data_IF_032921712707
#
_entry.id   IF_032921712707
#
_cell.length_a   1.000
_cell.length_b   1.000
_cell.length_c   1.000
_cell.angle_alpha   90.00
_cell.angle_beta   90.00
_cell.angle_gamma   90.00
#
_symmetry.space_group_name_H-M   'P 1'
#
loop_
_entity.id
_entity.type
_entity.pdbx_description
1 polymer ?
#
# COMPACT_ATOMS: atom_id res chain seq x y z
N UNK A 1 -10.77 36.87 -14.27
CA UNK A 1 -11.20 35.21 -14.20
C UNK A 1 -10.63 34.63 -15.38
N UNK A 2 -10.22 33.53 -15.14
CA UNK A 2 -9.37 33.51 -16.18
C UNK A 2 -10.21 32.27 -16.34
N UNK A 3 -10.45 32.00 -17.90
CA UNK A 3 -11.61 30.81 -18.42
C UNK A 3 -10.79 29.84 -18.67
N UNK A 4 -10.77 28.86 -17.76
CA UNK A 4 -10.95 27.16 -18.28
C UNK A 4 -11.38 27.08 -18.86
N UNK A 5 -10.47 26.76 -20.16
CA UNK A 5 -11.36 26.64 -21.73
C UNK A 5 -11.82 25.16 -21.41
N UNK A 6 -13.12 23.99 -22.04
CA UNK A 6 -13.33 22.83 -22.51
C UNK A 6 -12.97 22.13 -22.11
N UNK A 7 -13.60 21.35 -20.69
CA UNK A 7 -12.73 19.98 -19.99
C UNK A 7 -13.27 19.11 -20.63
N UNK A 8 -12.23 18.63 -21.81
CA UNK A 8 -12.64 17.76 -22.50
C UNK A 8 -11.10 16.89 -22.42
N UNK A 9 -10.59 17.05 -22.67
CA UNK A 9 -8.69 16.44 -22.97
C UNK A 9 -8.29 15.96 -21.57
N UNK A 10 -9.06 16.08 -20.44
CA UNK A 10 -8.93 15.41 -19.32
C UNK A 10 -8.93 13.61 -18.83
N UNK A 11 -9.77 12.81 -19.99
CA UNK A 11 -9.71 11.97 -19.70
C UNK A 11 -10.00 10.64 -20.37
N UNK A 12 -8.96 10.50 -21.01
CA UNK A 12 -8.54 9.31 -21.83
C UNK A 12 -8.73 8.31 -21.06
N UNK A 13 -9.44 7.45 -21.79
CA UNK A 13 -10.01 5.99 -21.11
C UNK A 13 -8.85 4.84 -20.45
N UNK A 14 -9.09 4.19 -19.46
CA UNK A 14 -8.26 3.34 -19.26
C UNK A 14 -7.41 2.21 -20.29
N UNK A 15 -8.06 2.18 -21.25
CA UNK A 15 -7.70 1.20 -22.14
C UNK A 15 -6.74 1.87 -22.95
N UNK A 16 -7.12 3.27 -23.46
CA UNK A 16 -6.38 4.21 -24.49
C UNK A 16 -4.72 4.70 -23.93
N UNK A 17 -4.92 4.15 -22.22
CA UNK A 17 -3.66 4.64 -21.35
C UNK A 17 -3.15 3.58 -21.48
N UNK A 18 -3.43 2.76 -21.62
CA UNK A 18 -2.78 1.05 -22.29
C UNK A 18 -1.96 0.87 -23.38
N UNK A 19 -2.90 0.98 -24.06
CA UNK A 19 -2.50 1.33 -25.60
C UNK A 19 -1.40 2.24 -25.90
N UNK A 20 -1.98 3.32 -25.41
CA UNK A 20 -0.29 4.91 -24.69
C UNK A 20 0.56 4.22 -24.38
N UNK A 21 0.66 3.28 -23.64
CA UNK A 21 1.83 2.40 -22.73
C UNK A 21 2.45 1.48 -23.61
N UNK A 22 1.60 1.13 -24.52
CA UNK A 22 1.92 -0.30 -25.46
C UNK A 22 3.07 0.39 -26.56
N UNK A 23 2.50 1.23 -27.25
CA UNK A 23 3.22 2.00 -28.08
C UNK A 23 4.59 2.26 -27.78
N UNK A 24 4.93 2.51 -26.95
CA UNK A 24 6.46 2.98 -25.92
C UNK A 24 6.97 1.61 -26.30
N UNK A 25 6.63 0.70 -26.04
CA UNK A 25 7.49 -0.84 -26.57
C UNK A 25 8.00 -1.29 -28.06
N UNK A 26 7.15 -0.14 -28.88
CA UNK A 26 7.33 -1.04 -30.26
C UNK A 26 8.68 -0.39 -30.81
N UNK A 27 9.79 -0.38 -30.81
CA UNK A 27 11.28 -0.27 -30.85
C UNK A 27 11.63 -0.57 -32.55
N UNK A 28 11.15 -1.84 -32.70
CA UNK A 28 11.36 -2.40 -33.89
C UNK A 28 9.72 -2.47 -34.65
N UNK A 29 9.66 -1.61 -35.69
CA UNK A 29 8.09 -1.34 -36.03
C UNK A 29 8.33 -2.69 -37.23
N UNK A 30 8.92 -3.56 -37.73
CA UNK A 30 9.28 -4.18 -38.45
C UNK A 30 8.73 -5.51 -38.13
N UNK A 31 8.57 -5.72 -36.79
CA UNK A 31 8.23 -6.85 -35.66
C UNK A 31 7.01 -5.97 -34.49
N UNK A 32 6.56 -5.41 -34.62
CA UNK A 32 5.73 -4.56 -33.10
C UNK A 32 5.14 -5.38 -32.35
N UNK A 33 4.68 -6.85 -32.72
CA UNK A 33 4.29 -7.28 -31.43
C UNK A 33 5.18 -8.41 -30.63
N UNK A 34 6.22 -8.54 -31.16
CA UNK A 34 7.62 -8.83 -30.61
C UNK A 34 8.53 -7.96 -30.13
N UNK A 35 8.55 -6.33 -30.72
CA UNK A 35 9.00 -5.58 -29.89
C UNK A 35 8.43 -4.99 -28.45
N UNK A 36 6.98 -5.06 -28.02
CA UNK A 36 6.46 -5.03 -27.52
C UNK A 36 6.50 -6.15 -26.57
N UNK A 37 6.18 -7.42 -26.80
CA UNK A 37 6.87 -8.28 -25.74
C UNK A 37 8.03 -8.42 -25.50
N UNK A 38 9.14 -8.19 -25.79
CA UNK A 38 10.30 -7.59 -25.17
C UNK A 38 10.21 -6.42 -24.50
N UNK A 39 9.58 -5.59 -24.84
CA UNK A 39 9.35 -4.30 -24.09
C UNK A 39 9.10 -4.57 -22.78
N UNK A 40 7.93 -5.54 -22.53
CA UNK A 40 7.17 -5.70 -21.39
C UNK A 40 8.34 -6.85 -20.69
N UNK A 41 8.89 -7.85 -20.75
CA UNK A 41 9.74 -8.86 -20.64
C UNK A 41 10.66 -7.90 -19.49
N UNK A 42 11.17 -7.12 -20.49
CA UNK A 42 12.56 -5.66 -19.73
C UNK A 42 12.12 -5.64 -18.80
N UNK A 43 10.98 -4.75 -18.70
CA UNK A 43 10.32 -3.74 -17.75
C UNK A 43 9.79 -4.91 -16.54
N UNK A 44 9.38 -5.91 -16.77
CA UNK A 44 9.03 -6.81 -15.28
C UNK A 44 10.37 -7.69 -15.05
N UNK A 45 11.29 -7.58 -15.34
CA UNK A 45 12.33 -8.17 -15.29
C UNK A 45 13.06 -6.65 -14.10
N UNK A 46 13.09 -6.01 -15.05
CA UNK A 46 13.70 -4.60 -14.23
C UNK A 46 12.61 -3.84 -12.97
N UNK A 47 11.55 -4.24 -13.02
CA UNK A 47 10.59 -4.11 -12.05
C UNK A 47 10.85 -5.31 -10.28
N UNK A 48 10.64 -6.15 -11.04
CA UNK A 48 11.25 -7.20 -10.25
C UNK A 48 12.85 -6.79 -9.42
N UNK A 49 13.52 -6.86 -10.47
CA UNK A 49 15.42 -6.56 -9.40
C UNK A 49 15.25 -5.38 -9.06
N UNK A 50 14.57 -4.49 -9.31
CA UNK A 50 14.63 -2.96 -8.44
C UNK A 50 14.78 -2.97 -7.16
N UNK A 51 14.14 -4.10 -6.12
CA UNK A 51 14.51 -3.82 -4.85
C UNK A 51 15.80 -4.42 -4.33
N UNK A 52 16.33 -5.20 -4.92
CA UNK A 52 18.13 -5.56 -5.25
C UNK A 52 18.91 -4.31 -5.25
N UNK A 53 18.42 -3.38 -6.24
CA UNK A 53 19.28 -2.12 -6.62
C UNK A 53 19.19 -1.32 -5.60
N UNK A 54 19.57 -0.98 -4.29
CA UNK A 54 18.88 -0.18 -2.71
C UNK A 54 20.25 1.06 -3.48
N UNK A 55 21.35 1.02 -4.11
CA UNK A 55 22.26 1.93 -4.27
C UNK A 55 22.10 2.69 -5.29
N UNK A 56 21.19 2.37 -6.74
CA UNK A 56 20.58 2.49 -7.69
C UNK A 56 19.44 3.57 -8.00
N UNK A 57 19.23 4.99 -8.00
CA UNK A 57 17.79 5.17 -8.07
C UNK A 57 17.16 4.99 -9.22
N UNK A 58 16.46 3.99 -9.40
CA UNK A 58 15.16 3.63 -10.81
C UNK A 58 14.16 4.07 -10.11
N UNK A 59 13.39 4.38 -11.27
CA UNK A 59 11.70 4.94 -11.84
C UNK A 59 11.17 4.17 -10.75
N UNK A 60 11.52 2.59 -10.25
CA UNK A 60 10.43 1.76 -9.69
C UNK A 60 10.73 2.12 -8.05
N UNK A 61 12.07 2.40 -7.95
CA UNK A 61 11.97 2.60 -6.47
C UNK A 61 11.87 3.82 -5.60
N UNK A 62 12.02 4.54 -6.76
CA UNK A 62 11.19 6.53 -6.19
C UNK A 62 9.62 6.42 -5.30
N UNK A 63 9.63 7.08 -4.14
CA UNK A 63 8.32 7.28 -3.83
C UNK A 63 7.19 7.54 -4.09
N UNK A 64 6.26 7.35 -4.98
CA UNK A 64 5.69 8.31 -5.77
C UNK A 64 5.46 9.87 -4.96
N UNK A 65 5.41 10.98 -5.87
CA UNK A 65 5.63 12.05 -5.31
C UNK A 65 4.09 12.91 -4.77
N UNK A 66 3.01 11.89 -4.79
CA UNK A 66 1.81 11.65 -4.32
C UNK A 66 1.52 10.76 -2.70
N UNK A 67 2.88 10.38 -2.07
CA UNK A 67 2.53 9.51 -0.82
C UNK A 67 2.04 10.73 0.15
N UNK A 68 1.02 11.81 -0.27
CA UNK A 68 -0.01 11.43 1.04
C UNK A 68 -0.64 10.30 1.24
N UNK A 69 0.20 9.61 2.55
CA UNK A 69 -0.58 8.89 2.70
C UNK A 69 -1.97 8.33 2.65
N UNK A 70 -2.28 7.39 1.83
CA UNK A 70 -3.54 7.20 1.89
C UNK A 70 -4.06 6.96 2.90
N UNK A 71 -5.07 7.38 3.77
CA UNK A 71 -5.78 7.47 4.91
C UNK A 71 -6.17 6.12 5.02
N UNK A 72 -6.13 4.90 5.38
CA UNK A 72 -6.77 3.49 5.05
C UNK A 72 -8.51 3.58 4.58
N UNK A 73 -8.48 3.00 3.63
CA UNK A 73 -9.81 3.37 3.30
C UNK A 73 -10.62 2.56 4.60
N UNK A 74 -12.45 2.45 4.10
CA UNK A 74 -13.26 1.95 5.47
C UNK A 74 -13.05 0.94 5.35
N UNK A 75 -12.56 -0.03 4.50
CA UNK A 75 -12.48 -1.79 4.62
C UNK A 75 -11.30 -1.51 4.83
N UNK A 76 -10.31 -1.05 5.00
CA UNK A 76 -8.56 -1.10 5.77
C UNK A 76 -9.33 -0.95 7.49
N UNK A 77 -9.94 -0.01 7.88
CA UNK A 77 -10.42 0.35 8.95
C UNK A 77 -10.94 -0.68 9.96
N UNK A 78 -11.92 -1.25 8.94
CA UNK A 78 -12.76 -2.63 9.59
C UNK A 78 -11.36 -3.78 9.52
N UNK A 79 -10.54 -3.73 9.06
CA UNK A 79 -10.05 -5.07 8.97
C UNK A 79 -8.78 -4.64 10.32
N UNK A 80 -7.83 -3.36 10.47
CA UNK A 80 -7.30 -3.63 11.68
C UNK A 80 -8.59 -3.41 12.78
N UNK A 81 -9.68 -3.08 12.71
CA UNK A 81 -10.52 -3.06 14.17
C UNK A 81 -10.50 -4.20 14.28
N UNK A 82 -10.80 -5.36 13.30
CA UNK A 82 -11.32 -6.74 13.84
C UNK A 82 -9.70 -7.40 14.29
N UNK A 83 -8.70 -7.12 13.97
CA UNK A 83 -7.48 -7.88 14.89
C UNK A 83 -7.15 -7.39 15.78
N UNK A 84 -7.45 -5.97 16.12
CA UNK A 84 -7.37 -4.74 17.40
C UNK A 84 -8.21 -5.62 18.41
N UNK A 85 -9.52 -6.23 18.01
CA UNK A 85 -10.49 -6.58 18.83
C UNK A 85 -10.31 -8.20 18.97
N UNK A 86 -9.70 -8.85 18.45
CA UNK A 86 -9.99 -10.59 18.76
C UNK A 86 -7.96 -10.81 19.25
N UNK A 87 -7.60 -9.99 20.10
CA UNK A 87 -6.06 -10.09 20.75
C UNK A 87 -6.53 -10.37 21.44
N UNK A 88 -6.21 -10.95 22.34
CA UNK A 88 -6.57 -10.77 24.19
C UNK A 88 -5.18 -9.74 25.13
N UNK A 89 -4.22 -9.32 24.47
CA UNK A 89 -3.11 -8.41 25.17
C UNK A 89 -4.12 -7.15 24.50
N UNK A 90 -4.70 -6.95 23.67
CA UNK A 90 -5.21 -5.20 23.40
C UNK A 90 -6.59 -4.99 24.21
N UNK A 91 -6.93 -6.03 25.19
CA UNK A 91 -8.13 -6.01 26.14
C UNK A 91 -7.95 -4.94 27.13
N UNK A 92 -6.18 -5.40 27.74
CA UNK A 92 -5.63 -3.99 28.72
C UNK A 92 -6.19 -2.58 28.14
N UNK A 93 -5.36 -2.48 26.95
CA UNK A 93 -5.66 -0.78 26.09
C UNK A 93 -7.18 -0.91 26.15
N UNK A 94 -7.81 -1.40 25.63
CA UNK A 94 -9.07 -0.55 25.75
C UNK A 94 -9.59 -0.58 26.61
N UNK A 95 -9.73 -0.87 27.83
CA UNK A 95 -10.32 -0.67 29.33
C UNK A 95 -9.15 0.52 29.66
N UNK A 96 -8.33 0.84 29.18
CA UNK A 96 -7.24 1.92 29.57
C UNK A 96 -7.56 3.15 29.01
N UNK A 97 -8.36 2.84 27.67
CA UNK A 97 -8.52 4.15 26.65
C UNK A 97 -10.31 4.47 26.70
N UNK A 98 -11.30 3.44 27.30
CA UNK A 98 -12.45 3.65 27.72
C UNK A 98 -12.25 4.54 28.88
N UNK A 99 -11.47 4.09 30.17
CA UNK A 99 -11.38 4.94 31.54
C UNK A 99 -10.65 6.42 31.09
N UNK A 100 -10.08 6.62 30.15
CA UNK A 100 -9.40 7.83 29.52
C UNK A 100 -10.35 8.61 29.05
N UNK A 101 -10.93 8.33 28.31
CA UNK A 101 -12.00 8.64 27.07
C UNK A 101 -13.59 8.03 26.58
N UNK A 102 -14.17 8.55 28.05
CA UNK A 102 -15.47 7.57 27.78
C UNK A 102 -16.28 7.90 26.96
N UNK A 103 -15.90 9.31 25.95
CA UNK A 103 -17.27 10.10 25.30
C UNK A 103 -16.87 9.70 23.76
N UNK A 104 -15.75 9.21 23.42
CA UNK A 104 -15.09 8.91 22.41
C UNK A 104 -15.82 7.79 21.45
N UNK A 105 -15.29 7.83 20.56
CA UNK A 105 -15.75 6.08 19.54
C UNK A 105 -13.96 5.45 19.46
N UNK A 106 -14.60 4.50 19.71
CA UNK A 106 -13.69 3.35 19.76
C UNK A 106 -13.13 2.93 18.49
N UNK A 107 -13.63 2.82 17.85
CA UNK A 107 -13.79 2.26 16.27
C UNK A 107 -12.77 3.04 15.78
N UNK A 108 -13.06 4.64 15.49
CA UNK A 108 -12.35 5.73 15.06
C UNK A 108 -10.96 5.92 16.02
N UNK A 109 -11.02 6.06 17.05
CA UNK A 109 -9.85 6.99 17.90
C UNK A 109 -8.58 5.67 18.78
N UNK A 110 -9.43 4.58 18.92
CA UNK A 110 -8.24 3.87 19.46
C UNK A 110 -7.27 3.40 18.93
N UNK A 111 -7.16 3.28 17.56
CA UNK A 111 -6.07 2.26 16.88
C UNK A 111 -4.72 3.46 16.44
N UNK A 112 -5.22 4.85 16.76
CA UNK A 112 -4.07 6.25 16.72
C UNK A 112 -3.93 6.17 17.43
N UNK A 113 -4.85 6.07 18.94
CA UNK A 113 -4.04 6.37 20.59
C UNK A 113 -3.19 4.88 20.68
N UNK A 114 -3.58 3.95 20.22
CA UNK A 114 -2.66 2.65 20.26
C UNK A 114 -1.52 2.96 19.81
N UNK A 115 -1.33 3.04 18.87
CA UNK A 115 -0.21 3.69 18.22
C UNK A 115 0.81 4.45 18.65
N UNK A 116 0.55 5.41 19.35
CA UNK A 116 1.18 6.17 19.92
C UNK A 116 1.91 5.44 21.41
N UNK A 117 0.53 5.42 22.16
CA UNK A 117 0.62 4.44 23.45
C UNK A 117 2.43 3.71 23.07
N UNK A 118 2.26 2.73 22.30
CA UNK A 118 3.45 1.61 22.25
C UNK A 118 4.52 2.51 21.58
N UNK A 119 4.66 3.58 20.90
CA UNK A 119 6.08 3.74 20.35
C UNK A 119 6.78 4.79 21.45
N UNK A 120 5.68 5.19 22.54
CA UNK A 120 5.71 6.12 23.68
C UNK A 120 6.52 5.19 24.66
N UNK A 121 5.84 3.67 24.59
CA UNK A 121 6.16 2.75 25.97
C UNK A 121 7.43 1.40 25.25
N UNK A 122 8.41 2.26 24.10
CA UNK A 122 9.26 1.33 22.85
C UNK A 122 10.11 0.51 24.41
N UNK A 123 10.55 0.81 25.78
CA UNK A 123 11.15 -0.02 26.25
C UNK A 123 10.84 -1.31 27.07
N UNK A 124 9.51 -1.51 26.87
CA UNK A 124 8.38 -2.58 27.59
C UNK A 124 7.47 -3.31 26.68
N UNK A 125 7.57 -2.86 25.78
CA UNK A 125 6.51 -3.63 24.93
C UNK A 125 6.54 -4.91 23.96
N UNK A 126 6.32 -5.62 24.25
CA UNK A 126 6.34 -7.32 23.19
C UNK A 126 6.28 -7.30 21.87
N UNK A 127 6.98 -7.57 21.02
CA UNK A 127 7.67 -7.58 19.52
C UNK A 127 6.31 -7.52 18.81
N UNK A 128 5.34 -8.56 19.29
CA UNK A 128 4.05 -8.77 18.72
C UNK A 128 2.84 -7.31 19.25
N UNK A 129 3.07 -6.89 19.85
CA UNK A 129 2.01 -5.50 20.37
C UNK A 129 2.30 -4.32 19.70
N UNK A 130 3.99 -4.21 19.75
CA UNK A 130 4.37 -3.19 18.85
C UNK A 130 4.11 -3.17 17.32
N UNK A 131 3.93 -4.83 16.82
CA UNK A 131 3.74 -5.20 15.21
C UNK A 131 2.15 -4.48 15.14
N UNK A 132 0.46 -5.28 16.43
CA UNK A 132 -0.26 -4.85 16.36
C UNK A 132 -0.61 -3.29 16.26
N UNK A 133 0.32 -2.81 16.59
CA UNK A 133 0.30 -1.06 16.73
C UNK A 133 0.72 -0.14 15.59
N UNK A 134 1.84 -1.07 14.96
CA UNK A 134 2.51 -0.39 13.36
C UNK A 134 0.99 -0.31 12.57
N UNK A 135 0.34 -1.78 12.45
CA UNK A 135 -0.73 -1.79 11.52
C UNK A 135 -0.15 -2.50 10.35
N UNK A 136 -0.96 -3.18 9.36
CA UNK A 136 -0.60 -3.46 8.28
C UNK A 136 0.34 -2.89 7.22
N UNK A 137 1.83 -3.21 7.37
CA UNK A 137 2.61 -2.49 6.42
C UNK A 137 2.45 -2.54 4.86
N UNK A 138 1.92 -1.62 4.29
CA UNK A 138 1.71 -0.85 2.45
C UNK A 138 2.70 -1.77 2.02
N UNK A 139 3.43 -2.28 2.08
CA UNK A 139 4.18 -2.84 1.75
C UNK A 139 3.79 -4.50 1.79
N UNK A 140 2.22 -5.06 0.82
CA UNK A 140 2.40 -6.36 0.48
C UNK A 140 3.59 -7.16 0.16
N UNK A 141 3.65 -8.11 1.45
CA UNK A 141 5.15 -8.97 1.30
C UNK A 141 4.33 -10.01 0.00
N UNK A 142 4.45 -9.95 -1.04
CA UNK A 142 3.67 -10.95 -1.40
C UNK A 142 4.65 -12.36 -1.10
N UNK A 143 4.48 -13.29 -0.63
CA UNK A 143 4.33 -14.39 -0.31
C UNK A 143 4.36 -15.02 -2.11
N UNK A 144 4.97 -15.64 -2.60
CA UNK A 144 4.58 -17.06 -3.75
C UNK A 144 3.56 -17.77 -2.87
N UNK A 145 2.52 -17.71 -3.20
CA UNK A 145 1.62 -19.20 -2.43
C UNK A 145 1.80 -20.01 -3.54
N UNK A 146 2.13 -20.93 -3.10
CA UNK A 146 2.52 -22.30 -3.36
C UNK A 146 0.99 -23.24 -3.56
N UNK A 147 0.01 -23.72 -4.39
CA UNK A 147 -0.76 -24.91 -4.25
C UNK A 147 -0.33 -25.98 -4.15
N UNK A 148 -0.28 -26.04 -2.68
CA UNK A 148 0.19 -27.93 -1.71
C UNK A 148 -0.95 -27.96 -2.88
N UNK A 149 -0.72 -29.21 -3.32
CA UNK A 149 -1.27 -30.45 -4.89
C UNK A 149 -2.29 -30.91 -3.55
N UNK A 150 -3.97 -30.45 -3.70
CA UNK A 150 -5.12 -31.19 -3.60
C UNK A 150 -4.56 -31.97 -4.32
N UNK A 151 -5.36 -33.68 -3.19
CA UNK A 151 -5.10 -34.71 -3.37
C UNK A 151 -6.20 -35.01 -4.43
#
# INVERSE_FOLDING_TARGET
ALEGGPIHLRWMYPFERFIKKLKTYVRNKDKPKGSIAEGYVVEKALTFSSPYFRDVTTKFNHPDRNVVFPPPTCQFQEVIWYVLHNSPEIDAYQVKFKSQFPNKDMKEEFPDWFGLQTKTQCVSASSELFALACGPTPTSTSFNSCVVNGV
#
